data_IF_187840640984
#
_entry.id   IF_187840640984
#
_cell.length_a   1.000
_cell.length_b   1.000
_cell.length_c   1.000
_cell.angle_alpha   90.00
_cell.angle_beta   90.00
_cell.angle_gamma   90.00
#
_symmetry.space_group_name_H-M   'P 1'
#
loop_
_entity.id
_entity.type
_entity.pdbx_description
1 polymer ?
#
# COMPACT_ATOMS: atom_id res chain seq x y z
N UNK A 1 -19.61 8.38 -24.05
CA UNK A 1 -18.08 9.33 -23.12
C UNK A 1 -18.20 8.20 -21.55
N UNK A 2 -16.57 8.39 -21.38
CA UNK A 2 -16.37 7.31 -20.55
C UNK A 2 -16.77 7.74 -19.14
N UNK A 3 -17.26 6.98 -18.27
CA UNK A 3 -18.09 7.77 -17.35
C UNK A 3 -16.66 8.00 -16.31
N UNK A 4 -17.29 9.24 -15.53
CA UNK A 4 -16.01 9.86 -14.58
C UNK A 4 -15.37 9.04 -13.56
N UNK A 5 -14.47 8.81 -13.51
CA UNK A 5 -13.64 8.10 -12.55
C UNK A 5 -14.40 8.48 -10.96
N UNK A 6 -15.29 7.22 -10.33
CA UNK A 6 -16.36 7.54 -9.63
C UNK A 6 -15.80 7.77 -8.36
N UNK A 7 -14.68 8.33 -8.12
CA UNK A 7 -14.29 8.89 -6.88
C UNK A 7 -12.67 9.28 -7.06
N UNK A 8 -12.20 10.38 -6.11
CA UNK A 8 -10.73 10.75 -6.45
C UNK A 8 -9.71 9.26 -5.70
N UNK A 9 -8.74 8.92 -6.14
CA UNK A 9 -8.00 7.80 -5.72
C UNK A 9 -7.82 7.70 -4.23
N UNK A 10 -8.16 6.98 -3.23
CA UNK A 10 -7.90 7.13 -1.95
C UNK A 10 -6.39 7.32 -1.30
N UNK A 11 -6.00 6.21 -2.41
CA UNK A 11 -4.96 5.71 -2.65
C UNK A 11 -3.15 7.13 -2.26
N UNK A 12 -2.96 6.92 -0.68
CA UNK A 12 -1.61 8.14 -0.87
C UNK A 12 -0.60 7.65 -1.11
N UNK A 13 0.04 6.25 -0.86
CA UNK A 13 1.26 6.10 -1.40
C UNK A 13 1.30 4.67 -1.88
N UNK A 14 2.44 4.36 -2.80
CA UNK A 14 2.70 3.32 -3.42
C UNK A 14 4.04 2.81 -3.00
N UNK A 15 3.64 1.70 -3.08
CA UNK A 15 5.20 0.52 -3.39
C UNK A 15 5.23 -0.63 -3.75
N UNK A 16 5.94 -0.92 -4.44
CA UNK A 16 6.82 -2.25 -5.56
C UNK A 16 7.28 -3.08 -4.77
N UNK A 17 7.14 -4.26 -4.71
CA UNK A 17 7.83 -5.33 -3.97
C UNK A 17 9.32 -5.11 -5.27
N UNK A 18 10.19 -5.81 -4.68
CA UNK A 18 11.54 -5.85 -4.98
C UNK A 18 11.64 -7.10 -7.05
N UNK A 19 10.47 -7.83 -6.69
CA UNK A 19 10.24 -8.94 -7.42
C UNK A 19 9.31 -8.34 -9.18
N UNK A 20 8.89 -7.21 -8.93
CA UNK A 20 7.45 -6.41 -9.06
C UNK A 20 6.28 -7.54 -9.50
N UNK A 21 6.31 -8.30 -8.23
CA UNK A 21 5.17 -9.23 -8.07
C UNK A 21 3.77 -8.84 -7.24
N UNK A 22 4.07 -7.74 -6.27
CA UNK A 22 3.20 -7.39 -5.37
C UNK A 22 3.23 -5.36 -5.36
N UNK A 23 2.55 -5.28 -4.93
CA UNK A 23 1.92 -3.86 -5.08
C UNK A 23 1.62 -3.64 -3.56
N UNK A 24 2.08 -2.56 -2.47
CA UNK A 24 1.34 -2.47 -1.07
C UNK A 24 1.00 -0.71 -1.50
N UNK A 25 -0.27 -0.68 -1.27
CA UNK A 25 -0.96 0.97 -1.76
C UNK A 25 -1.50 1.16 -0.10
N UNK A 26 -1.34 2.19 0.28
CA UNK A 26 -1.57 2.84 1.64
C UNK A 26 -2.93 3.77 0.88
N UNK A 27 -3.62 3.95 1.62
CA UNK A 27 -5.11 4.83 1.80
C UNK A 27 -5.08 5.73 2.56
N UNK A 28 -5.52 7.05 2.16
CA UNK A 28 -5.80 8.13 3.03
C UNK A 28 -6.26 7.58 4.43
N UNK A 29 -7.30 6.82 4.64
CA UNK A 29 -7.34 6.52 6.11
C UNK A 29 -6.13 6.13 7.03
N UNK A 30 -5.40 5.57 6.76
CA UNK A 30 -4.12 4.74 6.75
C UNK A 30 -4.34 3.27 6.73
N UNK A 31 -5.23 2.65 5.83
CA UNK A 31 -5.13 1.15 5.75
C UNK A 31 -4.27 0.98 4.60
N UNK A 32 -3.31 -0.21 4.63
CA UNK A 32 -2.48 -0.41 3.58
C UNK A 32 -2.64 -2.27 3.06
N UNK A 33 -2.88 -2.12 2.20
CA UNK A 33 -3.35 -3.45 1.21
C UNK A 33 -2.27 -3.57 0.16
N UNK A 34 -2.20 -5.12 0.53
CA UNK A 34 -1.06 -5.88 -0.53
C UNK A 34 -1.50 -6.64 -1.66
N UNK A 35 -1.36 -6.25 -3.13
CA UNK A 35 -2.13 -6.34 -4.09
C UNK A 35 -0.93 -7.83 -4.91
N UNK A 36 -1.82 -8.55 -5.11
CA UNK A 36 -0.55 -10.16 -5.98
C UNK A 36 -0.72 -9.03 -7.56
N UNK A 37 0.27 -9.02 -8.02
CA UNK A 37 0.13 -8.28 -9.45
C UNK A 37 -0.51 -9.23 -10.44
N UNK A 38 -0.23 -10.29 -10.38
CA UNK A 38 0.13 -11.64 -11.70
C UNK A 38 -1.59 -11.89 -10.96
N UNK A 39 -2.27 -12.44 -10.01
CA UNK A 39 -2.83 -12.70 -9.58
C UNK A 39 -4.41 -12.14 -9.22
N UNK A 40 -3.76 -10.63 -9.44
CA UNK A 40 -5.01 -9.29 -9.05
C UNK A 40 -6.22 -10.23 -7.91
N UNK A 41 -5.51 -10.36 -6.80
CA UNK A 41 -6.29 -10.87 -5.45
C UNK A 41 -5.50 -9.61 -4.33
N UNK A 42 -6.06 -9.55 -3.32
CA UNK A 42 -6.14 -8.92 -2.04
C UNK A 42 -4.70 -10.15 -1.66
N UNK A 43 -3.52 -9.97 -0.97
CA UNK A 43 -2.94 -10.94 -0.78
C UNK A 43 -2.71 -10.39 0.80
N UNK A 44 -2.54 -9.51 1.39
CA UNK A 44 -2.61 -9.16 2.87
C UNK A 44 -3.53 -7.80 2.79
N UNK A 45 -4.40 -7.58 4.21
CA UNK A 45 -4.54 -5.71 4.81
C UNK A 45 -3.65 -5.75 5.78
N UNK A 46 -2.98 -5.03 6.23
CA UNK A 46 -2.33 -4.44 7.10
C UNK A 46 -2.60 -2.74 7.88
N UNK A 47 -3.69 -3.33 8.84
CA UNK A 47 -3.70 -1.63 9.79
C UNK A 47 -2.69 -1.69 10.82
N UNK A 48 -2.22 -0.17 10.97
CA UNK A 48 -1.62 0.27 12.27
C UNK A 48 -2.74 0.58 13.01
N UNK A 49 -3.05 0.29 14.20
CA UNK A 49 -3.90 0.40 15.23
C UNK A 49 -3.39 1.87 16.03
N UNK A 50 -2.25 1.96 16.19
CA UNK A 50 -1.91 2.95 17.05
C UNK A 50 -1.70 3.85 15.62
N UNK A 51 -1.81 4.29 14.94
CA UNK A 51 -1.86 5.58 13.78
C UNK A 51 -2.82 5.50 12.12
N UNK A 52 -3.32 6.19 12.54
CA UNK A 52 -3.86 6.24 10.85
C UNK A 52 -2.97 7.02 9.42
N UNK A 53 -2.19 7.78 10.40
CA UNK A 53 -1.29 8.63 9.53
C UNK A 53 0.14 7.94 8.92
N UNK A 54 -0.32 7.15 7.80
CA UNK A 54 1.18 7.04 7.01
C UNK A 54 1.29 7.47 6.16
N UNK A 55 2.74 8.35 6.63
CA UNK A 55 3.69 9.43 5.78
C UNK A 55 4.64 8.66 4.58
N UNK A 56 4.80 7.57 4.95
CA UNK A 56 6.02 6.84 4.08
C UNK A 56 5.91 5.33 3.76
N UNK A 57 5.96 4.43 3.08
CA UNK A 57 5.92 2.94 3.02
C UNK A 57 6.99 2.86 2.24
N UNK A 58 7.74 1.90 2.17
CA UNK A 58 8.39 1.18 1.14
C UNK A 58 8.83 -0.55 1.23
N UNK A 59 8.75 -1.03 0.66
CA UNK A 59 9.30 -2.41 0.51
C UNK A 59 10.78 -2.73 0.37
N UNK A 60 10.64 -3.83 1.61
CA UNK A 60 12.51 -3.96 1.33
C UNK A 60 13.07 -4.41 -0.08
N UNK A 61 14.01 -4.20 -0.14
CA UNK A 61 14.45 -4.28 -1.68
C UNK A 61 15.35 -5.61 -1.82
N UNK A 62 15.66 -6.35 -0.71
CA UNK A 62 16.40 -7.76 -0.25
C UNK A 62 15.07 -9.16 -0.84
N UNK A 63 15.91 -10.27 -0.36
CA UNK A 63 15.11 -11.16 -0.93
C UNK A 63 13.98 -11.32 0.62
N UNK A 64 14.18 -10.74 1.53
CA UNK A 64 12.88 -10.88 2.29
C UNK A 64 12.12 -9.92 1.99
N UNK A 65 10.25 -10.35 2.20
CA UNK A 65 9.30 -9.69 2.03
C UNK A 65 9.14 -8.81 3.44
N UNK A 66 9.61 -7.66 3.35
CA UNK A 66 9.46 -6.94 4.62
C UNK A 66 9.04 -5.48 3.87
N UNK A 67 8.13 -4.80 4.64
CA UNK A 67 7.01 -3.59 4.11
C UNK A 67 7.77 -2.76 5.57
N UNK A 68 8.25 -1.20 5.27
CA UNK A 68 8.35 -0.28 5.96
C UNK A 68 7.28 0.33 6.28
N UNK A 69 6.57 0.40 7.22
CA UNK A 69 5.42 1.66 7.22
C UNK A 69 5.81 2.72 8.68
N UNK A 70 6.34 4.22 7.64
CA UNK A 70 6.94 5.19 8.74
C UNK A 70 5.46 5.94 9.31
N UNK A 71 4.84 6.82 9.94
CA UNK A 71 3.49 7.60 10.57
C UNK A 71 3.75 8.82 10.99
N UNK A 72 3.17 9.91 11.12
CA UNK A 72 3.67 10.85 11.30
C UNK A 72 3.68 11.46 12.51
N UNK A 73 3.57 10.30 13.70
CA UNK A 73 3.73 10.28 14.84
C UNK A 73 5.45 10.31 15.19
N UNK A 74 6.05 9.63 14.69
CA UNK A 74 7.55 8.78 15.07
C UNK A 74 7.78 7.82 15.19
#
# INVERSE_FOLDING_TARGET
>A
SFPPPAQPSCVSILSYNAKNTSLAATMANGDTVIYGLVSNIIVANVQLHCSKSISAMKFHHEKRSILGLATDEG
#
